data_IF_159322632615
#
_entry.id   IF_159322632615
#
_cell.length_a   1.000
_cell.length_b   1.000
_cell.length_c   1.000
_cell.angle_alpha   90.00
_cell.angle_beta   90.00
_cell.angle_gamma   90.00
#
_symmetry.space_group_name_H-M   'P 1'
#
loop_
_entity.id
_entity.type
_entity.pdbx_description
1 polymer ?
#
# COMPACT_ATOMS: atom_id res chain seq x y z
N UNK A 1 -7.45 43.23 37.94
CA UNK A 1 -8.34 44.01 37.04
C UNK A 1 -9.47 43.66 36.12
N UNK A 2 -10.66 42.50 36.63
CA UNK A 2 -11.75 43.43 36.71
C UNK A 2 -12.82 43.15 35.24
N UNK A 3 -13.77 42.14 35.99
CA UNK A 3 -15.26 42.07 35.72
C UNK A 3 -15.55 42.12 33.96
N UNK A 4 -16.49 40.96 33.76
CA UNK A 4 -17.61 41.05 33.26
C UNK A 4 -18.60 41.95 32.43
N UNK A 5 -19.24 41.78 31.54
CA UNK A 5 -20.47 42.05 31.13
C UNK A 5 -20.94 43.05 29.00
N UNK A 6 -21.61 42.04 28.72
CA UNK A 6 -22.91 41.26 28.42
C UNK A 6 -23.74 42.74 28.16
N UNK A 7 -24.16 42.91 26.57
CA UNK A 7 -25.67 43.27 25.98
C UNK A 7 -25.61 44.66 25.08
N UNK A 8 -25.94 44.89 24.21
CA UNK A 8 -26.84 45.87 23.61
C UNK A 8 -27.38 45.10 22.45
N UNK A 9 -28.29 44.90 22.08
CA UNK A 9 -29.81 45.41 21.99
C UNK A 9 -29.83 46.17 20.68
N UNK A 10 -31.02 45.27 20.41
CA UNK A 10 -32.13 45.77 20.35
C UNK A 10 -33.17 46.54 18.80
N UNK A 11 -34.29 45.98 18.73
CA UNK A 11 -35.71 46.68 17.55
C UNK A 11 -35.73 46.88 16.06
N UNK A 12 -36.54 46.41 15.41
CA UNK A 12 -38.08 46.43 15.41
C UNK A 12 -38.17 47.63 13.96
N UNK A 13 -39.01 47.18 13.06
CA UNK A 13 -40.21 46.69 13.08
C UNK A 13 -40.38 46.80 11.01
N UNK A 14 -41.71 46.10 10.47
CA UNK A 14 -42.54 46.21 9.70
C UNK A 14 -42.90 46.17 8.05
N UNK A 15 -43.33 45.41 7.47
CA UNK A 15 -45.01 45.31 7.45
C UNK A 15 -45.22 43.93 6.15
N UNK A 16 -46.22 43.03 6.21
CA UNK A 16 -46.98 42.89 5.40
C UNK A 16 -46.81 42.52 3.49
N UNK A 17 -47.05 40.78 3.99
CA UNK A 17 -47.97 40.48 2.97
C UNK A 17 -49.06 38.99 3.33
N UNK A 18 -49.85 39.42 3.32
CA UNK A 18 -50.65 38.02 3.65
C UNK A 18 -51.19 37.05 2.36
N UNK A 19 -50.74 35.80 2.41
CA UNK A 19 -52.03 35.39 1.41
C UNK A 19 -51.98 33.69 2.42
N UNK A 20 -53.19 33.55 2.48
CA UNK A 20 -54.03 32.26 2.99
C UNK A 20 -53.69 31.05 1.85
N UNK A 21 -52.51 30.26 3.15
CA UNK A 21 -52.69 28.54 2.05
C UNK A 21 -53.26 28.06 3.67
N UNK A 22 -54.10 27.25 3.97
CA UNK A 22 -55.03 26.21 4.53
C UNK A 22 -54.52 24.89 4.11
N UNK A 23 -53.85 23.92 5.31
CA UNK A 23 -52.49 23.33 5.27
C UNK A 23 -53.14 21.63 4.41
N UNK A 24 -52.46 21.42 3.69
CA UNK A 24 -52.03 20.20 3.08
C UNK A 24 -51.28 19.29 3.80
N UNK A 25 -51.38 18.97 5.14
CA UNK A 25 -50.95 17.73 6.27
C UNK A 25 -50.78 17.05 5.03
N UNK A 26 -49.75 16.87 4.03
CA UNK A 26 -49.42 15.48 3.29
C UNK A 26 -49.01 14.52 4.90
N UNK A 27 -50.16 13.91 4.89
CA UNK A 27 -49.78 12.28 5.89
C UNK A 27 -48.64 11.60 5.03
N UNK A 28 -47.64 12.11 5.45
CA UNK A 28 -46.15 11.04 5.03
C UNK A 28 -47.04 9.85 5.37
N UNK A 29 -47.09 9.13 4.38
CA UNK A 29 -47.26 7.62 4.15
C UNK A 29 -46.08 6.95 4.31
N UNK A 30 -46.04 5.87 5.80
CA UNK A 30 -44.61 5.90 6.06
C UNK A 30 -43.90 5.04 4.81
N UNK A 31 -42.65 5.50 4.17
CA UNK A 31 -41.91 4.88 3.77
C UNK A 31 -42.06 3.18 3.90
N UNK A 32 -42.23 2.85 3.35
CA UNK A 32 -42.22 1.13 3.93
C UNK A 32 -40.83 1.15 4.22
N UNK A 33 -40.76 -0.03 5.07
CA UNK A 33 -39.62 -0.19 5.85
C UNK A 33 -38.63 -1.40 5.32
N UNK A 34 -38.84 -1.35 4.42
CA UNK A 34 -38.39 -1.99 3.22
C UNK A 34 -37.37 -1.18 2.56
N UNK A 35 -37.94 0.31 2.07
CA UNK A 35 -36.72 1.09 1.84
C UNK A 35 -35.29 1.78 2.01
N UNK A 36 -36.18 2.12 3.58
CA UNK A 36 -35.34 2.68 4.45
C UNK A 36 -33.90 1.59 4.66
N UNK A 37 -34.30 0.31 5.11
CA UNK A 37 -33.82 -0.36 5.10
C UNK A 37 -32.74 -0.65 3.63
N UNK A 38 -32.92 -0.86 2.73
CA UNK A 38 -32.09 -1.31 1.50
C UNK A 38 -30.70 0.23 1.72
N UNK A 39 -31.53 1.61 2.00
CA UNK A 39 -30.54 2.81 1.53
C UNK A 39 -29.40 2.57 2.77
N UNK A 40 -29.97 2.22 4.13
CA UNK A 40 -29.23 2.54 5.26
C UNK A 40 -27.87 0.90 4.97
N UNK A 41 -28.50 0.05 4.14
CA UNK A 41 -27.46 -0.85 3.92
C UNK A 41 -26.24 -0.94 2.71
N UNK A 42 -26.95 0.27 1.55
CA UNK A 42 -26.11 0.48 0.76
C UNK A 42 -25.08 1.75 1.64
N UNK A 43 -25.34 2.84 2.04
CA UNK A 43 -24.55 3.84 3.06
C UNK A 43 -23.60 3.24 3.86
N UNK A 44 -24.25 1.85 4.42
CA UNK A 44 -22.89 1.03 5.21
C UNK A 44 -22.17 0.45 4.53
N UNK A 45 -22.21 0.13 2.97
CA UNK A 45 -21.70 -0.50 1.94
C UNK A 45 -20.60 0.52 1.52
N UNK A 46 -21.08 1.63 1.39
CA UNK A 46 -20.38 2.90 0.82
C UNK A 46 -18.97 3.38 2.02
N UNK A 47 -19.55 3.23 3.46
CA UNK A 47 -18.92 3.52 4.56
C UNK A 47 -17.47 2.83 4.57
N UNK A 48 -18.07 1.54 4.15
CA UNK A 48 -17.28 0.02 4.20
C UNK A 48 -16.25 0.19 2.85
N UNK A 49 -16.12 0.70 1.95
CA UNK A 49 -15.55 1.01 0.85
C UNK A 49 -14.56 1.96 0.99
N UNK A 50 -15.36 3.22 1.60
CA UNK A 50 -14.06 4.30 2.06
C UNK A 50 -12.93 3.70 2.83
N UNK A 51 -13.56 3.00 4.31
CA UNK A 51 -12.73 2.60 4.94
C UNK A 51 -11.46 1.61 4.61
N UNK A 52 -11.97 0.65 3.67
CA UNK A 52 -10.74 -0.15 2.39
C UNK A 52 -9.99 0.73 2.10
N UNK A 53 -10.65 1.40 1.26
CA UNK A 53 -9.16 2.33 0.26
C UNK A 53 -8.95 3.77 1.29
N UNK A 54 -8.74 3.77 2.50
CA UNK A 54 -7.94 4.07 3.35
C UNK A 54 -7.15 3.42 3.91
N UNK A 55 -7.50 2.66 4.02
CA UNK A 55 -6.57 1.28 4.81
C UNK A 55 -5.52 0.91 3.19
N UNK A 56 -5.83 0.51 2.03
CA UNK A 56 -5.10 0.82 0.95
C UNK A 56 -4.11 1.59 0.91
N UNK A 57 -4.84 3.07 1.34
CA UNK A 57 -3.31 4.15 1.15
C UNK A 57 -2.66 3.92 2.16
N UNK A 58 -2.57 3.82 3.48
CA UNK A 58 -1.97 3.44 4.36
C UNK A 58 -1.20 2.22 4.61
N UNK A 59 -1.08 1.14 3.50
CA UNK A 59 -0.59 0.37 3.04
C UNK A 59 0.50 0.87 1.91
N UNK A 60 0.17 1.59 1.37
CA UNK A 60 0.80 2.32 0.33
C UNK A 60 1.74 3.02 1.10
N UNK A 61 1.55 3.84 2.02
CA UNK A 61 2.52 4.84 2.85
C UNK A 61 3.47 3.55 3.70
N UNK A 62 3.18 2.81 4.11
CA UNK A 62 3.84 1.72 4.96
C UNK A 62 5.11 1.21 3.83
N UNK A 63 4.54 0.68 2.65
CA UNK A 63 5.60 0.15 1.37
C UNK A 63 6.26 1.08 1.12
N UNK A 64 6.27 2.66 1.04
CA UNK A 64 7.00 3.44 0.79
C UNK A 64 8.15 4.02 1.45
N UNK A 65 7.79 3.91 2.57
CA UNK A 65 8.53 3.88 4.23
C UNK A 65 9.62 2.64 4.29
N UNK A 66 9.02 1.41 3.95
CA UNK A 66 9.73 0.13 3.43
C UNK A 66 11.10 0.53 2.38
N UNK A 67 10.48 0.97 1.20
CA UNK A 67 11.74 0.81 0.66
C UNK A 67 12.53 2.36 0.74
N UNK A 68 12.37 3.18 1.76
CA UNK A 68 12.92 4.25 2.25
C UNK A 68 13.98 3.38 3.39
N UNK A 69 13.57 2.82 4.21
CA UNK A 69 14.45 1.96 4.95
C UNK A 69 15.54 0.65 4.49
N UNK A 70 14.84 0.04 2.99
CA UNK A 70 15.91 -0.89 2.37
C UNK A 70 16.69 0.29 1.53
N UNK A 71 17.32 1.11 0.89
CA UNK A 71 17.99 1.95 0.34
C UNK A 71 18.70 2.77 1.68
N UNK A 72 18.18 2.77 2.97
CA UNK A 72 19.43 3.22 4.47
C UNK A 72 20.12 1.88 4.56
N UNK A 73 19.39 0.57 4.66
CA UNK A 73 20.17 -0.49 4.98
C UNK A 73 20.91 -0.86 4.00
N UNK A 74 20.79 -0.47 2.65
CA UNK A 74 22.00 -0.55 1.35
C UNK A 74 22.82 0.66 1.59
N UNK A 75 22.89 1.94 2.05
CA UNK A 75 23.56 2.88 2.31
C UNK A 75 24.61 2.21 3.19
N UNK A 76 23.97 1.91 4.51
CA UNK A 76 24.60 1.31 6.04
C UNK A 76 25.50 0.64 5.40
N UNK A 77 25.75 -0.90 4.56
CA UNK A 77 26.75 -1.74 4.59
C UNK A 77 27.76 -1.06 3.18
N UNK A 78 27.43 -0.26 2.15
CA UNK A 78 28.05 0.61 1.46
C UNK A 78 29.39 1.01 2.45
N UNK A 79 28.72 1.65 3.37
CA UNK A 79 29.37 2.46 4.53
C UNK A 79 30.07 1.90 5.27
N UNK A 80 29.32 0.72 5.80
CA UNK A 80 30.43 -0.52 6.65
C UNK A 80 31.63 -1.26 5.80
N UNK A 81 31.18 -1.31 4.45
CA UNK A 81 32.61 -2.02 3.67
C UNK A 81 33.71 -1.04 3.25
N UNK A 82 33.92 0.31 3.40
CA UNK A 82 34.28 1.59 3.17
C UNK A 82 35.06 1.14 4.27
N UNK A 83 34.79 1.82 4.86
CA UNK A 83 35.25 1.36 6.82
C UNK A 83 36.25 0.45 6.96
N UNK A 84 35.31 -1.17 6.58
CA UNK A 84 36.01 -2.23 6.68
C UNK A 84 37.57 -2.08 5.71
N UNK A 85 37.92 -1.12 5.10
CA UNK A 85 38.55 -1.02 3.41
C UNK A 85 39.69 -0.54 4.23
N UNK A 86 39.28 0.92 4.70
CA UNK A 86 40.33 1.92 5.81
C UNK A 86 40.66 1.41 6.49
N UNK A 87 39.95 0.19 7.44
CA UNK A 87 40.57 -0.55 9.02
C UNK A 87 41.79 -1.00 7.93
N UNK A 88 41.77 -2.05 6.72
CA UNK A 88 42.43 -2.61 6.75
C UNK A 88 43.71 -2.30 6.07
N UNK A 89 43.36 -1.50 5.42
CA UNK A 89 44.65 -0.34 4.76
C UNK A 89 45.27 0.76 6.21
N UNK A 90 44.76 1.13 7.08
CA UNK A 90 45.76 1.39 8.67
C UNK A 90 45.72 0.64 9.52
N UNK A 91 45.56 -0.91 9.26
CA UNK A 91 46.27 -2.16 10.28
C UNK A 91 47.67 -2.45 9.12
N UNK A 92 47.96 -2.11 7.71
CA UNK A 92 48.96 -2.37 7.00
C UNK A 92 50.14 -1.52 7.66
N UNK A 93 49.39 -0.28 7.34
CA UNK A 93 50.30 1.33 7.95
C UNK A 93 50.77 0.94 9.04
N UNK A 94 50.17 0.70 10.05
CA UNK A 94 50.53 0.68 11.56
C UNK A 94 51.80 -0.61 11.74
N UNK A 95 51.72 -1.80 10.84
CA UNK A 95 52.39 -2.76 10.89
C UNK A 95 53.24 -2.64 10.25
N UNK A 96 53.83 -1.48 8.99
CA UNK A 96 55.09 -1.24 8.54
C UNK A 96 55.54 -0.01 9.67
N UNK A 97 54.89 0.57 10.62
CA UNK A 97 55.40 1.56 10.98
C UNK A 97 55.81 1.14 12.21
N UNK A 98 55.14 -0.07 12.77
CA UNK A 98 55.55 -0.65 14.32
C UNK A 98 57.17 -1.38 14.02
N UNK A 99 56.73 -1.83 12.14
CA UNK A 99 58.40 -2.97 11.96
C UNK A 99 59.54 -1.50 11.43
N UNK A 100 59.43 -0.92 11.36
CA UNK A 100 60.50 0.34 11.04
C UNK A 100 60.52 0.76 12.45
N UNK A 101 60.04 1.29 13.34
CA UNK A 101 60.35 1.34 14.83
C UNK A 101 60.66 0.21 15.58
N UNK A 102 60.45 -1.50 15.37
CA UNK A 102 61.24 -2.64 16.11
C UNK A 102 62.41 -2.30 15.70
N UNK A 103 62.89 -2.47 14.08
CA UNK A 103 64.30 -2.30 13.20
C UNK A 103 65.16 -1.14 13.53
N UNK A 104 64.67 -0.16 13.97
CA UNK A 104 65.26 0.98 14.82
C UNK A 104 65.90 0.76 15.85
N UNK A 105 64.92 0.21 16.99
CA UNK A 105 65.39 -0.11 18.48
C UNK A 105 66.09 -0.92 18.26
N UNK A 106 66.05 -2.05 17.62
CA UNK A 106 67.01 -3.32 17.31
C UNK A 106 68.62 -2.41 17.11
N UNK A 107 68.29 -1.58 15.84
CA UNK A 107 69.55 -0.50 15.47
C UNK A 107 70.40 -0.26 16.46
N UNK A 108 69.62 0.74 17.56
CA UNK A 108 69.59 1.15 18.76
C UNK A 108 70.27 0.23 19.99
N UNK A 109 69.96 -0.84 19.86
CA UNK A 109 70.31 -1.86 20.99
C UNK A 109 71.62 -2.21 20.37
N UNK A 110 71.77 -2.88 19.21
CA UNK A 110 72.94 -3.16 18.79
C UNK A 110 73.56 -2.16 18.06
N UNK A 111 73.65 -0.99 17.83
CA UNK A 111 74.82 -0.16 17.50
C UNK A 111 74.55 0.77 18.68
N UNK A 112 75.69 0.15 19.78
CA UNK A 112 75.91 0.97 21.40
C UNK A 112 75.24 2.65 21.22
N UNK A 113 74.38 2.96 22.42
CA UNK A 113 74.86 4.46 22.91
C UNK A 113 76.20 5.24 22.93
N UNK A 114 77.28 4.27 22.95
CA UNK A 114 78.34 4.24 22.88
C UNK A 114 78.97 4.98 21.41
N UNK A 115 78.35 4.34 20.44
CA UNK A 115 78.86 4.75 18.71
C UNK A 115 78.54 6.50 18.78
N UNK A 116 77.32 6.87 19.03
CA UNK A 116 76.61 8.03 18.66
C UNK A 116 77.19 8.62 19.47
N UNK A 117 78.27 8.65 21.00
CA UNK A 117 78.71 9.94 21.44
C UNK A 117 80.16 9.72 21.18
N UNK A 118 80.85 8.38 20.53
CA UNK A 118 81.69 8.22 19.46
C UNK A 118 81.90 8.64 18.37
N UNK A 119 80.62 9.28 17.81
CA UNK A 119 80.52 9.77 16.55
C UNK A 119 80.94 11.10 16.78
N UNK A 120 80.17 11.73 17.79
CA UNK A 120 80.95 12.93 18.31
C UNK A 120 82.15 13.57 18.65
N UNK A 121 82.61 12.55 19.40
CA UNK A 121 84.13 12.78 19.86
C UNK A 121 85.19 12.84 19.46
N UNK A 122 84.84 11.75 18.28
CA UNK A 122 85.80 11.66 17.33
C UNK A 122 85.96 12.74 15.95
N UNK A 123 85.24 14.01 16.16
CA UNK A 123 85.21 14.91 15.58
C UNK A 123 86.39 15.70 15.48
N UNK A 124 87.27 16.07 13.81
CA UNK A 124 88.57 16.33 14.04
C UNK A 124 88.55 17.96 13.73
N UNK A 125 87.30 18.72 13.76
CA UNK A 125 87.77 19.83 13.47
C UNK A 125 86.14 20.19 13.79
N UNK A 126 86.00 21.53 14.29
CA UNK A 126 84.81 22.06 14.96
C UNK A 126 83.27 21.97 13.78
N UNK A 127 84.07 22.27 12.45
CA UNK A 127 82.78 22.17 11.27
C UNK A 127 82.44 20.31 11.13
N UNK A 128 83.39 19.67 11.06
CA UNK A 128 83.36 18.30 11.68
C UNK A 128 82.08 17.73 12.54
N UNK A 129 82.49 18.43 13.67
CA UNK A 129 81.71 18.35 14.96
C UNK A 129 80.14 18.88 14.78
N UNK A 130 79.48 19.79 14.29
CA UNK A 130 78.50 20.30 13.28
C UNK A 130 77.68 19.56 13.25
N UNK A 131 78.70 19.23 11.77
CA UNK A 131 77.70 18.41 11.05
C UNK A 131 77.50 17.18 11.51
N UNK A 132 78.01 16.30 12.33
CA UNK A 132 77.54 15.05 12.96
C UNK A 132 76.62 15.30 14.24
N UNK A 133 76.59 16.65 14.98
CA UNK A 133 75.51 17.06 15.42
C UNK A 133 74.03 17.27 14.84
N UNK A 134 74.16 17.92 13.80
CA UNK A 134 73.06 17.90 13.31
C UNK A 134 72.52 16.53 12.79
N UNK A 135 73.42 15.51 12.19
CA UNK A 135 73.06 14.14 11.36
C UNK A 135 72.57 13.86 12.93
N UNK A 136 72.78 13.80 14.17
CA UNK A 136 72.38 13.24 15.05
C UNK A 136 70.77 13.84 15.59
N UNK A 137 70.46 15.17 14.79
CA UNK A 137 69.64 15.59 15.75
C UNK A 137 68.78 15.40 14.42
N UNK A 138 68.94 14.99 13.39
CA UNK A 138 67.80 14.47 12.20
C UNK A 138 67.50 13.47 12.84
N UNK A 139 68.70 12.50 12.78
CA UNK A 139 68.24 11.13 13.23
C UNK A 139 66.93 11.32 14.20
N UNK A 140 67.31 12.18 15.54
CA UNK A 140 66.24 11.83 16.88
C UNK A 140 64.76 12.11 16.56
N UNK A 141 64.87 13.54 15.58
CA UNK A 141 63.48 14.16 14.60
C UNK A 141 62.90 12.56 14.20
N UNK A 142 64.00 11.81 13.18
CA UNK A 142 62.81 11.10 12.73
C UNK A 142 62.50 9.87 13.70
N UNK A 143 63.19 9.58 14.72
CA UNK A 143 62.65 8.61 15.85
C UNK A 143 61.58 9.07 16.40
N UNK A 144 61.41 10.37 16.79
CA UNK A 144 60.41 10.79 17.87
C UNK A 144 58.93 11.00 16.30
N UNK A 145 59.26 11.14 14.99
CA UNK A 145 58.34 10.90 13.69
C UNK A 145 57.82 9.37 13.93
N UNK A 146 58.24 8.62 13.87
CA UNK A 146 58.22 7.09 14.13
C UNK A 146 56.80 6.71 14.78
N UNK A 147 57.54 7.06 16.00
CA UNK A 147 57.31 7.40 17.55
C UNK A 147 55.29 7.89 17.84
N UNK A 148 55.65 9.01 17.15
CA UNK A 148 54.11 9.65 16.56
C UNK A 148 53.16 9.15 15.72
N UNK A 149 54.16 8.24 14.42
CA UNK A 149 53.41 7.99 13.68
C UNK A 149 52.74 6.96 13.86
N UNK A 150 53.32 6.16 14.72
CA UNK A 150 52.72 4.68 15.53
C UNK A 150 51.58 5.11 16.74
N UNK A 151 51.70 6.41 17.19
CA UNK A 151 50.68 6.44 18.53
C UNK A 151 49.49 7.05 17.19
N UNK A 152 49.22 7.85 16.25
CA UNK A 152 48.83 8.19 15.48
C UNK A 152 47.46 7.28 14.71
N UNK A 153 48.59 6.55 13.86
CA UNK A 153 48.23 5.29 13.22
C UNK A 153 47.07 4.18 14.31
N UNK A 154 47.75 3.91 15.16
CA UNK A 154 46.92 3.19 16.50
C UNK A 154 45.40 3.86 16.80
N UNK A 155 46.10 5.35 17.07
CA UNK A 155 44.39 6.05 17.30
C UNK A 155 43.32 5.85 16.43
N UNK A 156 43.60 6.72 15.34
CA UNK A 156 42.92 6.74 13.77
C UNK A 156 41.96 5.04 13.69
N UNK A 157 42.84 3.99 13.82
CA UNK A 157 42.34 2.70 13.69
C UNK A 157 41.21 2.34 14.92
N UNK A 158 41.90 2.58 16.08
CA UNK A 158 40.74 2.39 17.64
C UNK A 158 39.57 3.54 16.97
N UNK A 159 39.65 4.61 16.39
CA UNK A 159 38.31 5.31 15.91
C UNK A 159 37.95 4.63 14.89
N UNK A 160 38.32 4.00 13.72
CA UNK A 160 37.18 3.12 12.67
C UNK A 160 37.16 2.53 13.24
N UNK A 161 37.79 1.44 14.26
CA UNK A 161 37.02 0.52 14.54
C UNK A 161 35.49 0.60 15.29
N UNK A 162 35.68 2.08 16.64
CA UNK A 162 34.28 1.91 17.42
C UNK A 162 33.63 2.67 16.52
N UNK A 163 33.81 3.34 15.35
CA UNK A 163 33.09 3.74 14.28
C UNK A 163 31.96 2.26 13.37
N UNK A 164 32.86 1.40 13.11
CA UNK A 164 32.46 0.04 12.55
C UNK A 164 31.36 -0.72 13.11
N UNK A 165 31.29 -0.49 15.02
CA UNK A 165 30.85 -1.33 15.55
C UNK A 165 29.35 -0.41 15.84
N UNK A 166 29.89 0.82 15.97
CA UNK A 166 28.51 1.40 15.98
C UNK A 166 27.56 1.67 14.92
N UNK A 167 28.12 1.54 13.38
CA UNK A 167 27.57 1.23 11.72
C UNK A 167 27.36 -0.53 11.98
N UNK A 168 27.32 -1.24 12.31
CA UNK A 168 26.98 -2.66 12.69
C UNK A 168 25.93 -2.58 13.45
N UNK A 169 25.74 -1.71 14.87
CA UNK A 169 24.81 -2.27 15.79
C UNK A 169 23.71 -1.33 14.86
N UNK A 170 23.84 -0.03 14.47
CA UNK A 170 22.81 0.73 13.63
C UNK A 170 22.58 -0.20 12.43
N UNK A 171 23.07 -0.72 11.65
CA UNK A 171 22.36 -1.72 10.80
C UNK A 171 21.59 -2.95 11.23
N UNK A 172 22.09 -3.38 12.49
CA UNK A 172 21.32 -4.43 13.03
C UNK A 172 20.08 -4.08 13.47
N UNK A 173 19.69 -2.27 13.97
CA UNK A 173 18.61 -1.89 14.71
C UNK A 173 17.73 -1.87 13.27
N UNK A 174 17.85 -1.37 12.30
CA UNK A 174 17.43 -0.94 10.98
C UNK A 174 16.78 -1.99 10.03
N UNK A 175 17.55 -3.57 10.36
CA UNK A 175 16.86 -4.87 9.90
C UNK A 175 15.99 -5.17 10.78
N UNK A 176 16.28 -5.32 12.56
CA UNK A 176 14.95 -5.22 13.27
C UNK A 176 13.76 -4.41 12.71
N UNK A 177 14.05 -2.97 12.45
CA UNK A 177 12.52 -2.30 12.21
C UNK A 177 12.31 -2.95 10.61
N UNK A 178 12.96 -3.15 9.95
CA UNK A 178 12.67 -3.38 8.16
C UNK A 178 11.53 -4.38 8.39
N UNK A 179 11.90 -5.74 9.58
CA UNK A 179 11.21 -7.00 9.70
C UNK A 179 10.11 -6.62 10.17
N UNK A 180 9.58 -5.90 11.54
CA UNK A 180 8.74 -5.56 12.10
C UNK A 180 7.72 -4.65 11.06
N UNK A 181 8.02 -3.98 10.33
CA UNK A 181 7.61 -3.49 8.87
C UNK A 181 7.19 -4.28 8.34
N UNK A 182 7.91 -5.13 7.96
CA UNK A 182 7.19 -6.13 7.02
C UNK A 182 6.04 -6.93 6.97
N UNK A 183 6.09 -7.19 8.63
CA UNK A 183 5.10 -8.14 9.18
C UNK A 183 3.86 -7.21 9.74
N UNK A 184 4.02 -5.82 9.99
CA UNK A 184 2.88 -5.32 9.86
C UNK A 184 2.56 -4.61 8.42
N UNK A 185 2.85 -5.05 7.21
CA UNK A 185 2.19 -4.70 6.05
C UNK A 185 1.66 -5.96 5.91
N UNK A 186 2.40 -6.78 5.65
CA UNK A 186 1.97 -8.62 5.61
C UNK A 186 0.22 -8.92 7.26
N UNK A 187 0.37 -8.01 7.42
CA UNK A 187 -0.81 -8.24 8.30
C UNK A 187 -2.20 -7.19 8.42
N UNK A 188 -1.41 -5.85 8.40
CA UNK A 188 -2.23 -5.24 7.62
C UNK A 188 -3.30 -5.40 6.19
N UNK A 189 -2.60 -6.53 5.30
CA UNK A 189 -2.87 -6.99 3.93
C UNK A 189 -4.20 -8.30 4.11
N UNK A 190 -3.39 -8.80 5.20
CA UNK A 190 -4.59 -10.50 5.73
C UNK A 190 -5.81 -9.55 5.95
N UNK A 191 -5.64 -8.90 6.65
CA UNK A 191 -6.90 -7.57 7.29
C UNK A 191 -7.50 -7.49 6.62
N UNK A 192 -7.30 -6.85 5.40
CA UNK A 192 -8.02 -6.37 3.93
C UNK A 192 -8.43 -7.28 3.11
N UNK A 193 -8.05 -8.14 2.72
CA UNK A 193 -8.19 -9.58 2.15
C UNK A 193 -9.54 -10.16 2.91
N UNK A 194 -9.37 -10.08 4.14
CA UNK A 194 -10.45 -10.75 4.92
C UNK A 194 -11.71 -9.46 5.15
N UNK A 195 -11.21 -8.56 5.39
CA UNK A 195 -12.32 -7.46 5.09
C UNK A 195 -13.50 -7.58 3.57
N UNK A 196 -12.69 -7.28 2.92
CA UNK A 196 -12.77 -7.21 1.47
C UNK A 196 -14.05 -8.94 1.27
N UNK A 197 -13.50 -9.66 1.71
CA UNK A 197 -14.05 -11.24 1.47
C UNK A 197 -15.44 -11.20 2.23
N UNK A 198 -15.46 -10.50 3.48
CA UNK A 198 -16.78 -10.25 4.37
C UNK A 198 -17.18 -9.39 3.60
N UNK A 199 -17.50 -8.49 3.07
CA UNK A 199 -17.77 -7.25 2.24
C UNK A 199 -18.91 -8.41 1.09
N UNK A 200 -17.72 -8.90 0.26
CA UNK A 200 -18.46 -9.85 -0.68
C UNK A 200 -19.52 -11.15 -0.49
N UNK A 201 -19.33 -11.35 0.62
CA UNK A 201 -20.32 -12.14 1.24
C UNK A 201 -21.23 -11.46 1.71
N UNK A 202 -21.28 -10.42 2.55
CA UNK A 202 -22.52 -9.24 2.78
C UNK A 202 -23.12 -9.12 1.87
N UNK A 203 -22.47 -8.91 0.15
CA UNK A 203 -23.43 -8.80 -1.20
C UNK A 203 -23.92 -9.29 -1.47
N UNK A 204 -23.84 -10.66 -1.81
CA UNK A 204 -24.29 -12.03 -1.99
C UNK A 204 -25.37 -12.50 -1.23
N UNK A 205 -25.18 -11.81 0.33
CA UNK A 205 -26.54 -12.35 0.89
C UNK A 205 -27.47 -11.40 0.61
N UNK A 206 -27.20 -10.17 0.43
CA UNK A 206 -28.38 -8.83 0.21
C UNK A 206 -29.07 -9.29 -1.30
N UNK A 207 -28.02 -9.49 -2.14
CA UNK A 207 -28.60 -10.30 -3.15
C UNK A 207 -29.71 -11.45 -3.16
N UNK A 208 -29.17 -12.05 -2.61
CA UNK A 208 -30.15 -13.54 -1.97
C UNK A 208 -31.44 -12.99 -2.03
N UNK A 209 -30.96 -12.56 -0.69
CA UNK A 209 -32.60 -11.89 -0.04
C UNK A 209 -33.51 -11.37 -1.01
N UNK A 210 -34.93 -12.47 -0.94
CA UNK A 210 -35.78 -11.49 -1.29
C UNK A 210 -36.47 -10.77 -0.48
N UNK A 211 -36.92 -9.83 -1.25
CA UNK A 211 -37.55 -8.41 -0.51
C UNK A 211 -39.04 -9.16 0.17
N UNK A 212 -39.27 -8.51 1.45
CA UNK A 212 -40.17 -9.24 2.14
C UNK A 212 -41.49 -8.82 1.23
N UNK A 213 -42.50 -10.26 0.76
CA UNK A 213 -43.48 -10.03 -0.02
C UNK A 213 -44.38 -9.65 0.58
N UNK A 214 -45.27 -8.15 1.05
CA UNK A 214 -46.04 -8.23 1.87
C UNK A 214 -47.07 -8.61 1.52
N UNK A 215 -47.45 -9.71 2.80
CA UNK A 215 -48.58 -10.22 2.73
C UNK A 215 -49.87 -9.53 3.05
N UNK A 216 -50.10 -8.79 1.79
CA UNK A 216 -51.89 -8.32 1.48
C UNK A 216 -52.60 -10.27 1.05
N UNK A 217 -53.37 -10.09 2.15
CA UNK A 217 -54.37 -11.70 1.37
C UNK A 217 -55.17 -10.93 0.34
N UNK A 218 -54.80 -12.05 -1.26
CA UNK A 218 -55.94 -11.29 -2.06
C UNK A 218 -57.29 -11.77 -1.93
N UNK A 219 -57.84 -10.98 -1.41
CA UNK A 219 -59.76 -10.82 -1.99
C UNK A 219 -59.98 -11.30 -3.32
N UNK A 220 -59.67 -11.97 -4.11
CA UNK A 220 -59.94 -12.54 -5.14
C UNK A 220 -60.71 -14.16 -5.26
N UNK A 221 -61.26 -14.85 -5.17
CA UNK A 221 -61.46 -16.12 -5.58
C UNK A 221 -60.54 -16.44 -6.64
N UNK A 222 -59.95 -17.85 -5.99
CA UNK A 222 -58.77 -18.42 -6.45
C UNK A 222 -58.84 -18.88 -7.93
N UNK A 223 -58.92 -18.03 -9.30
CA UNK A 223 -59.13 -18.83 -10.26
C UNK A 223 -57.87 -19.54 -10.89
N UNK A 224 -57.68 -20.56 -11.13
CA UNK A 224 -56.84 -21.44 -11.59
C UNK A 224 -55.94 -21.16 -12.92
N UNK A 225 -57.06 -20.29 -13.41
CA UNK A 225 -56.48 -19.76 -15.01
C UNK A 225 -55.81 -18.66 -15.16
N UNK A 226 -55.35 -18.25 -13.43
CA UNK A 226 -54.82 -16.85 -13.37
C UNK A 226 -53.73 -17.15 -12.59
N UNK A 227 -53.31 -18.60 -12.37
CA UNK A 227 -51.94 -18.85 -11.60
C UNK A 227 -50.99 -19.33 -12.86
N UNK A 228 -50.07 -18.38 -13.17
CA UNK A 228 -48.71 -18.34 -13.54
C UNK A 228 -47.91 -19.72 -13.04
N UNK A 229 -48.34 -21.01 -13.53
CA UNK A 229 -47.91 -22.28 -13.02
C UNK A 229 -46.48 -22.41 -13.94
N UNK A 230 -45.54 -23.16 -13.39
CA UNK A 230 -44.36 -23.76 -14.32
C UNK A 230 -45.02 -24.55 -15.60
N UNK A 231 -45.56 -24.85 -15.66
CA UNK A 231 -47.01 -25.64 -16.79
C UNK A 231 -47.29 -24.41 -17.75
N UNK A 232 -47.70 -22.90 -17.35
CA UNK A 232 -48.35 -22.36 -18.03
C UNK A 232 -46.26 -21.75 -19.13
N UNK A 233 -45.49 -21.72 -18.52
CA UNK A 233 -44.03 -21.71 -18.81
C UNK A 233 -43.72 -22.44 -19.72
N UNK A 234 -43.89 -23.65 -19.51
CA UNK A 234 -43.46 -25.07 -20.66
C UNK A 234 -44.22 -25.77 -21.28
N UNK A 235 -45.05 -25.05 -21.50
CA UNK A 235 -46.44 -25.21 -22.55
C UNK A 235 -46.09 -24.75 -24.07
N UNK A 236 -45.16 -25.34 -24.71
CA UNK A 236 -44.82 -24.99 -25.93
C UNK A 236 -45.55 -25.21 -27.29
N UNK A 237 -46.46 -26.01 -27.15
CA UNK A 237 -47.65 -25.96 -27.81
C UNK A 237 -48.95 -24.97 -27.95
N UNK A 238 -48.82 -24.10 -26.43
CA UNK A 238 -50.00 -23.45 -26.12
C UNK A 238 -50.27 -22.46 -26.94
N UNK A 239 -49.37 -22.06 -28.51
CA UNK A 239 -49.91 -21.20 -29.66
C UNK A 239 -49.41 -22.12 -30.65
N UNK A 240 -50.09 -21.90 -31.52
CA UNK A 240 -49.71 -21.98 -32.90
C UNK A 240 -48.91 -21.11 -33.60
N UNK A 241 -48.38 -21.81 -34.81
CA UNK A 241 -47.60 -20.86 -35.50
C UNK A 241 -48.51 -19.70 -36.36
N UNK A 242 -49.68 -20.31 -36.99
CA UNK A 242 -50.89 -19.38 -37.32
C UNK A 242 -51.25 -18.52 -35.99
N UNK A 243 -51.43 -18.62 -34.78
CA UNK A 243 -52.12 -18.02 -33.82
C UNK A 243 -50.75 -17.34 -33.43
N UNK A 244 -49.69 -17.28 -34.04
CA UNK A 244 -48.53 -16.37 -33.37
C UNK A 244 -48.55 -15.10 -34.49
N UNK A 245 -48.59 -15.91 -35.73
CA UNK A 245 -48.92 -14.91 -36.79
C UNK A 245 -50.14 -13.81 -36.63
N UNK A 246 -51.28 -14.34 -36.08
CA UNK A 246 -52.57 -13.46 -36.01
C UNK A 246 -52.55 -12.30 -34.53
N UNK A 247 -51.46 -13.20 -33.61
CA UNK A 247 -51.26 -12.08 -32.55
C UNK A 247 -50.17 -11.08 -33.13
N UNK A 248 -49.42 -11.61 -33.79
CA UNK A 248 -48.80 -10.13 -34.46
C UNK A 248 -48.86 -9.19 -35.24
N UNK A 249 -49.88 -9.69 -35.93
CA UNK A 249 -50.63 -8.71 -37.22
C UNK A 249 -51.83 -7.74 -36.24
N UNK A 250 -52.03 -8.30 -34.89
CA UNK A 250 -52.67 -7.35 -34.20
C UNK A 250 -52.16 -6.80 -32.71
N UNK A 251 -50.78 -6.36 -32.89
CA UNK A 251 -49.86 -5.91 -32.51
C UNK A 251 -49.36 -4.60 -33.18
N UNK A 252 -48.96 -3.61 -32.82
CA UNK A 252 -48.28 -2.32 -33.69
C UNK A 252 -47.35 -2.89 -33.68
N UNK A 253 -46.58 -3.44 -34.22
CA UNK A 253 -45.02 -3.50 -34.90
C UNK A 253 -44.55 -4.13 -36.05
N UNK A 254 -43.56 -4.16 -35.90
CA UNK A 254 -42.73 -4.45 -37.61
C UNK A 254 -42.73 -5.82 -37.48
N UNK A 255 -42.99 -7.14 -36.96
CA UNK A 255 -42.70 -8.36 -36.59
C UNK A 255 -44.01 -9.05 -37.08
N UNK A 256 -45.29 -8.81 -37.68
CA UNK A 256 -45.58 -9.39 -38.33
C UNK A 256 -45.50 -9.53 -40.14
N UNK A 257 -44.66 -8.61 -40.84
CA UNK A 257 -43.62 -8.64 -41.93
C UNK A 257 -42.65 -8.56 -42.08
N UNK A 258 -41.89 -8.88 -41.05
CA UNK A 258 -40.52 -9.36 -40.40
C UNK A 258 -40.04 -10.54 -41.19
N UNK A 259 -38.93 -11.00 -42.27
CA UNK A 259 -38.30 -12.29 -42.46
C UNK A 259 -37.27 -12.21 -42.45
N UNK A 260 -36.55 -12.86 -41.88
CA UNK A 260 -34.91 -13.02 -41.69
C UNK A 260 -34.18 -14.68 -41.69
N UNK A 261 -33.43 -14.64 -41.95
CA UNK A 261 -33.20 -16.09 -42.24
C UNK A 261 -32.24 -16.24 -40.54
N UNK A 262 -33.50 -18.28 -40.66
CA UNK A 262 -32.78 -18.55 -39.34
C UNK A 262 -31.91 -19.16 -39.19
N UNK A 263 -31.07 -19.83 -37.98
CA UNK A 263 -29.91 -19.98 -37.81
C UNK A 263 -29.37 -21.44 -38.22
N UNK A 264 -30.47 -21.96 -39.26
CA UNK A 264 -29.61 -22.98 -40.60
C UNK A 264 -29.60 -22.10 -42.00
N UNK A 265 -29.70 -20.80 -42.16
CA UNK A 265 -29.73 -20.12 -43.20
C UNK A 265 -30.92 -20.29 -44.18
N UNK A 266 -32.29 -20.49 -43.93
CA UNK A 266 -33.48 -20.95 -44.68
C UNK A 266 -34.33 -19.10 -43.93
N UNK A 267 -35.14 -18.55 -44.76
CA UNK A 267 -35.49 -17.14 -44.44
C UNK A 267 -36.63 -17.82 -44.36
N UNK A 268 -37.57 -17.43 -42.97
CA UNK A 268 -38.48 -17.85 -42.02
C UNK A 268 -39.27 -16.47 -41.88
N UNK A 269 -40.59 -16.23 -41.19
CA UNK A 269 -41.68 -15.27 -40.48
C UNK A 269 -40.76 -15.27 -39.46
N UNK A 270 -41.03 -14.18 -38.49
CA UNK A 270 -41.40 -13.74 -37.18
C UNK A 270 -42.00 -14.98 -36.32
N UNK A 271 -43.19 -15.19 -36.93
CA UNK A 271 -44.05 -16.11 -36.11
C UNK A 271 -43.41 -17.30 -36.27
N UNK A 272 -43.14 -18.30 -37.46
CA UNK A 272 -42.20 -19.02 -37.61
C UNK A 272 -40.76 -19.92 -36.78
N UNK A 273 -39.89 -18.35 -36.43
CA UNK A 273 -39.25 -18.66 -35.82
C UNK A 273 -39.51 -18.82 -34.19
N UNK A 274 -40.85 -17.78 -33.99
CA UNK A 274 -40.68 -17.78 -32.47
C UNK A 274 -41.30 -19.09 -32.24
N UNK A 275 -42.64 -19.88 -33.04
CA UNK A 275 -42.73 -21.11 -32.48
C UNK A 275 -41.69 -22.10 -32.31
N UNK A 276 -40.73 -22.06 -33.60
CA UNK A 276 -39.31 -22.99 -33.66
C UNK A 276 -38.80 -22.73 -32.22
N UNK A 277 -37.96 -21.95 -31.78
CA UNK A 277 -37.53 -21.29 -30.66
C UNK A 277 -38.59 -21.84 -29.22
N UNK A 278 -39.68 -21.37 -29.20
CA UNK A 278 -40.68 -22.25 -28.05
C UNK A 278 -40.05 -23.70 -28.16
N UNK A 279 -40.46 -24.33 -28.96
CA UNK A 279 -40.31 -26.00 -28.77
C UNK A 279 -39.05 -26.38 -28.81
N UNK A 280 -37.70 -25.74 -29.28
CA UNK A 280 -36.70 -25.75 -29.07
C UNK A 280 -36.14 -25.56 -27.52
N UNK A 281 -36.47 -24.62 -26.92
CA UNK A 281 -36.46 -24.44 -25.04
C UNK A 281 -37.27 -24.60 -24.27
N UNK A 282 -38.30 -25.84 -25.03
CA UNK A 282 -39.78 -26.53 -23.92
C UNK A 282 -40.30 -24.88 -23.08
N UNK A 283 -40.60 -23.54 -23.93
CA UNK A 283 -41.14 -22.34 -23.33
C UNK A 283 -42.43 -21.96 -24.12
N UNK A 284 -43.25 -21.78 -23.58
CA UNK A 284 -44.57 -21.16 -24.23
C UNK A 284 -44.25 -19.71 -25.27
N UNK A 285 -44.80 -20.12 -26.08
CA UNK A 285 -44.53 -18.72 -26.92
C UNK A 285 -45.45 -17.50 -26.71
N UNK A 286 -46.26 -17.43 -25.82
CA UNK A 286 -47.05 -16.40 -25.32
C UNK A 286 -46.09 -15.59 -24.04
N UNK A 287 -44.60 -16.59 -23.43
CA UNK A 287 -44.15 -15.56 -23.05
C UNK A 287 -42.76 -14.90 -23.95
N UNK A 288 -42.42 -15.97 -24.67
CA UNK A 288 -41.69 -15.06 -25.92
C UNK A 288 -42.07 -13.63 -26.44
N UNK A 289 -43.64 -13.73 -26.73
CA UNK A 289 -44.41 -12.36 -27.15
C UNK A 289 -44.44 -11.57 -26.17
#
# INVERSE_FOLDING_TARGET
MSRRAITAGACVALTLALSVVVPVRATAAPASPATSAVEAKKAERAAALAELDRSRASVQVMIAEYIVLGRDIGRTRAEIAQVESDVAQLDLELEQAKYDLRRRAVQLYRGERMSMLRIVLEARSIRDLMDRASYLQAVALRDARLMTDVRKTRSEREYLYATLNGRAEHLAELQLDADARREAIERDMEAQEARAAALGRDLVELMRSPAPTSGGEPSGAFDPENVITDANFRAADSMTTAGIQEFLEQQPGILDTHRAPDHTGKVRSAAEMIAEAATAFGVSPKVIL
#
